data_IF_094672753449
#
_entry.id   IF_094672753449
#
_cell.length_a   1.000
_cell.length_b   1.000
_cell.length_c   1.000
_cell.angle_alpha   90.00
_cell.angle_beta   90.00
_cell.angle_gamma   90.00
#
_symmetry.space_group_name_H-M   'P 1'
#
loop_
_entity.id
_entity.type
_entity.pdbx_description
1 polymer ?
#
# COMPACT_ATOMS: atom_id res chain seq x y z
N UNK A 1 6.68 6.21 10.47
CA UNK A 1 6.20 5.09 11.06
C UNK A 1 4.69 5.66 10.15
N UNK A 2 4.15 7.12 10.03
CA UNK A 2 2.58 7.42 10.27
C UNK A 2 2.07 7.28 8.60
N UNK A 3 2.73 6.96 7.73
CA UNK A 3 2.70 6.31 6.68
C UNK A 3 2.23 4.70 6.30
N UNK A 4 2.72 4.25 7.24
CA UNK A 4 2.63 2.88 7.02
C UNK A 4 1.03 1.87 7.02
N UNK A 5 0.15 2.70 7.60
CA UNK A 5 -1.46 2.70 7.24
C UNK A 5 -1.71 2.41 5.61
N UNK A 6 -0.73 2.86 4.59
CA UNK A 6 -0.96 3.73 3.59
C UNK A 6 -0.31 2.43 2.55
N UNK A 7 0.71 2.34 3.17
CA UNK A 7 2.13 1.15 2.56
C UNK A 7 1.69 -0.27 2.77
N UNK A 8 1.35 -0.80 3.89
CA UNK A 8 0.77 -1.85 4.67
C UNK A 8 0.10 -3.12 3.45
N UNK A 9 -0.86 -2.83 2.50
CA UNK A 9 -1.24 -3.12 1.28
C UNK A 9 -0.39 -3.71 0.56
N UNK A 10 0.83 -3.22 0.13
CA UNK A 10 1.79 -3.62 -0.50
C UNK A 10 2.62 -4.72 -0.26
N UNK A 11 2.35 -5.47 1.00
CA UNK A 11 2.42 -6.74 1.37
C UNK A 11 2.16 -7.83 1.35
N UNK A 12 0.79 -7.41 0.88
CA UNK A 12 -0.03 -8.34 0.10
C UNK A 12 0.56 -8.29 -1.79
N UNK A 13 1.64 -7.66 -2.46
CA UNK A 13 1.51 -7.09 -3.82
C UNK A 13 2.76 -8.05 -4.12
N UNK A 14 3.63 -7.92 -5.43
CA UNK A 14 4.93 -7.84 -5.72
C UNK A 14 5.52 -6.92 -5.27
N UNK A 15 5.29 -5.80 -4.49
CA UNK A 15 6.42 -4.87 -4.17
C UNK A 15 6.87 -4.84 -2.52
N UNK A 16 7.87 -4.89 -2.97
CA UNK A 16 8.69 -4.61 -1.62
C UNK A 16 8.68 -3.00 -0.70
N UNK A 17 8.48 -3.35 0.20
CA UNK A 17 7.98 -2.44 1.34
C UNK A 17 9.57 -1.86 1.45
N UNK A 18 10.85 -2.52 1.32
CA UNK A 18 12.03 -1.81 1.54
C UNK A 18 12.41 -2.34 2.63
N UNK A 19 11.84 -3.67 3.16
CA UNK A 19 12.46 -4.68 3.96
C UNK A 19 14.02 -5.58 3.58
N UNK A 20 15.16 -5.33 4.30
CA UNK A 20 16.31 -5.46 3.49
C UNK A 20 16.94 -4.36 2.89
N UNK A 21 16.79 -2.72 3.62
CA UNK A 21 17.38 -2.09 2.96
C UNK A 21 17.61 -0.93 4.73
N UNK A 22 18.66 -0.42 4.71
CA UNK A 22 18.41 0.79 5.65
C UNK A 22 17.57 1.82 6.25
N UNK A 23 16.08 1.49 5.15
CA UNK A 23 15.00 2.57 5.33
C UNK A 23 14.00 1.50 5.13
N UNK A 24 13.55 0.31 5.88
CA UNK A 24 12.58 -0.16 6.05
C UNK A 24 10.95 0.66 6.15
N UNK A 25 10.12 0.38 5.07
CA UNK A 25 8.90 1.33 5.16
C UNK A 25 8.89 2.61 4.77
N UNK A 26 10.11 3.42 4.40
CA UNK A 26 10.23 4.55 4.06
C UNK A 26 10.02 4.65 2.33
N UNK A 27 10.79 3.57 1.65
CA UNK A 27 10.57 3.38 -0.08
C UNK A 27 9.97 2.02 -0.26
N UNK A 28 9.70 1.76 -1.52
CA UNK A 28 8.58 0.97 -1.66
C UNK A 28 9.25 0.49 -3.60
N UNK A 29 8.97 -0.07 -3.96
CA UNK A 29 9.55 -0.69 -5.43
C UNK A 29 9.23 -2.18 -5.45
N UNK A 30 9.41 -2.11 -6.78
CA UNK A 30 9.38 -3.69 -7.30
C UNK A 30 10.43 -3.74 -8.75
N UNK A 31 10.94 -5.05 -9.02
CA UNK A 31 11.46 -5.35 -10.25
C UNK A 31 10.44 -4.88 -11.51
N UNK A 32 9.13 -5.40 -11.12
CA UNK A 32 7.73 -5.28 -12.49
C UNK A 32 7.50 -3.49 -12.86
N UNK A 33 8.49 -2.58 -12.17
CA UNK A 33 7.81 -1.63 -12.22
C UNK A 33 9.10 -0.39 -13.32
N UNK A 34 8.55 0.49 -14.22
CA UNK A 34 9.52 1.13 -15.02
C UNK A 34 11.16 1.60 -14.78
N UNK A 35 12.04 1.48 -15.20
CA UNK A 35 13.34 1.90 -14.33
C UNK A 35 13.60 3.27 -14.77
N UNK A 36 12.17 4.02 -15.25
CA UNK A 36 12.73 5.33 -15.44
C UNK A 36 12.01 5.86 -13.69
N UNK A 37 11.39 5.06 -12.74
CA UNK A 37 11.02 5.74 -11.56
C UNK A 37 12.70 6.28 -10.86
N UNK A 38 11.88 7.47 -9.96
CA UNK A 38 13.11 8.28 -9.19
C UNK A 38 14.10 7.87 -8.45
N UNK A 39 13.59 6.67 -7.84
CA UNK A 39 14.17 5.98 -6.76
C UNK A 39 14.41 4.49 -7.07
N UNK A 40 15.89 3.85 -6.90
CA UNK A 40 15.87 2.05 -6.70
C UNK A 40 16.65 2.14 -6.01
N UNK A 41 16.24 0.29 -5.09
CA UNK A 41 17.38 -0.28 -4.42
C UNK A 41 17.32 -1.62 -4.33
N UNK A 42 18.09 -2.49 -3.88
CA UNK A 42 18.49 -3.45 -4.09
C UNK A 42 18.12 -4.77 -2.62
N UNK A 43 17.12 -4.91 -1.92
CA UNK A 43 17.06 -5.58 -0.83
C UNK A 43 18.00 -6.22 -0.53
N UNK A 44 19.09 -6.73 0.49
CA UNK A 44 19.61 -7.78 0.75
C UNK A 44 19.46 -7.79 2.15
N UNK A 45 20.31 -9.52 2.91
CA UNK A 45 19.21 -9.81 3.90
C UNK A 45 20.23 -8.31 4.93
N UNK A 46 19.71 -8.66 6.11
CA UNK A 46 20.59 -7.78 7.37
C UNK A 46 20.02 -8.57 8.50
N UNK A 47 20.44 -7.61 10.40
CA UNK A 47 19.59 -8.29 10.83
C UNK A 47 17.96 -8.07 11.44
N UNK A 48 17.03 -7.18 10.90
CA UNK A 48 16.14 -6.77 10.64
C UNK A 48 14.78 -7.44 10.06
N UNK A 49 15.96 -8.46 8.56
CA UNK A 49 15.40 -9.17 7.63
C UNK A 49 16.19 -10.44 7.05
N UNK A 50 16.44 -10.97 7.68
CA UNK A 50 17.67 -12.25 6.78
C UNK A 50 17.13 -12.64 5.66
N UNK A 51 16.04 -12.95 5.35
CA UNK A 51 15.26 -13.24 3.84
C UNK A 51 14.19 -12.20 3.85
N UNK A 52 14.88 -10.72 3.14
CA UNK A 52 13.99 -9.73 2.86
C UNK A 52 13.19 -10.66 1.41
N UNK A 53 11.97 -10.11 1.00
CA UNK A 53 11.16 -10.04 -0.14
C UNK A 53 12.40 -9.12 -1.70
N UNK A 54 12.17 -9.99 -2.78
CA UNK A 54 12.76 -9.55 -3.64
C UNK A 54 14.61 -9.44 -3.32
N UNK A 55 14.80 -10.29 -2.59
CA UNK A 55 16.44 -10.18 -2.51
C UNK A 55 16.97 -10.33 -3.60
N UNK A 56 18.31 -9.14 -3.38
CA UNK A 56 19.05 -9.10 -4.67
C UNK A 56 18.61 -8.93 -5.73
N UNK A 57 17.27 -8.33 -6.35
CA UNK A 57 17.23 -8.11 -7.19
C UNK A 57 16.65 -6.12 -7.15
N UNK A 58 17.01 -5.45 -8.12
CA UNK A 58 16.65 -4.18 -8.27
C UNK A 58 15.31 -4.11 -8.62
N UNK A 59 14.71 -3.25 -6.93
CA UNK A 59 13.69 -2.82 -7.33
C UNK A 59 13.77 -1.03 -8.01
N UNK A 60 12.79 -0.91 -8.65
CA UNK A 60 12.53 0.80 -9.03
C UNK A 60 11.17 1.20 -8.39
N UNK A 61 10.84 2.50 -7.77
CA UNK A 61 9.95 2.70 -7.08
C UNK A 61 9.83 4.09 -6.80
N UNK A 62 9.76 4.58 -5.30
CA UNK A 62 9.85 5.34 -4.61
C UNK A 62 10.47 5.88 -3.18
N UNK A 63 11.20 6.59 -2.88
CA UNK A 63 11.06 6.85 -1.85
C UNK A 63 10.58 7.85 -0.96
N UNK A 64 9.36 7.33 0.01
CA UNK A 64 8.42 8.07 0.50
C UNK A 64 8.88 8.97 1.98
N UNK A 65 10.10 9.24 2.36
CA UNK A 65 10.77 10.16 3.18
C UNK A 65 10.12 11.43 3.16
N UNK A 66 9.54 11.88 3.94
CA UNK A 66 8.78 13.44 3.85
C UNK A 66 7.62 12.92 3.05
N UNK A 67 7.17 11.90 2.38
CA UNK A 67 5.77 12.19 1.64
C UNK A 67 4.63 12.02 2.88
N UNK A 68 3.60 12.90 2.54
CA UNK A 68 2.37 12.98 2.68
C UNK A 68 1.60 11.56 3.48
N UNK A 69 1.46 11.79 4.75
CA UNK A 69 0.63 10.43 5.77
C UNK A 69 -0.15 10.40 5.68
N UNK A 70 -1.13 11.00 5.00
CA UNK A 70 -2.87 10.89 4.75
C UNK A 70 -3.12 11.70 3.34
N UNK A 71 -3.97 11.04 3.09
CA UNK A 71 -4.39 11.82 1.80
C UNK A 71 -5.24 12.89 1.86
N UNK A 72 -5.27 13.83 0.83
CA UNK A 72 -6.45 15.06 1.35
C UNK A 72 -7.51 14.93 1.50
N UNK A 73 -8.68 14.02 1.38
CA UNK A 73 -9.78 12.96 1.79
C UNK A 73 -9.68 12.77 3.35
N UNK A 74 -8.09 12.48 3.67
CA UNK A 74 -8.12 11.51 5.25
C UNK A 74 -7.69 10.24 5.19
N UNK A 75 -7.16 9.62 5.84
CA UNK A 75 -7.12 8.38 5.96
C UNK A 75 -6.11 8.17 4.87
N UNK A 76 -5.89 6.49 4.72
CA UNK A 76 -4.62 6.16 3.52
C UNK A 76 -4.98 7.25 2.37
N UNK A 77 -3.14 7.22 1.59
CA UNK A 77 -3.30 7.39 0.55
C UNK A 77 -3.23 5.98 -0.35
N UNK A 78 -4.33 5.50 -1.19
CA UNK A 78 -4.34 4.79 -1.65
C UNK A 78 -3.72 5.00 -3.50
N UNK A 79 -3.47 6.41 -3.47
CA UNK A 79 -2.77 6.67 -4.69
C UNK A 79 -0.99 6.10 -5.25
N UNK A 80 -0.36 5.56 -4.14
CA UNK A 80 0.71 4.74 -4.06
C UNK A 80 0.06 3.64 -4.97
N UNK A 81 -0.69 2.63 -4.31
CA UNK A 81 -0.92 1.50 -4.76
C UNK A 81 -2.05 1.32 -6.44
N UNK A 82 -2.34 2.53 -6.23
CA UNK A 82 -3.29 2.68 -7.94
C UNK A 82 -1.89 3.01 -8.87
N UNK A 83 -1.09 3.75 -8.76
CA UNK A 83 0.00 4.23 -9.66
C UNK A 83 0.69 2.79 -10.24
N UNK A 84 0.87 2.37 -9.05
CA UNK A 84 2.17 1.18 -8.68
C UNK A 84 1.35 0.03 -9.42
N UNK A 85 0.06 -0.42 -9.24
CA UNK A 85 -0.99 -1.49 -10.32
C UNK A 85 -0.39 -1.04 -11.37
N UNK A 86 -1.04 0.33 -12.11
CA UNK A 86 -1.12 1.10 -13.12
C UNK A 86 -0.06 1.00 -14.03
N UNK A 87 1.01 0.83 -13.64
CA UNK A 87 2.27 0.59 -14.26
C UNK A 87 3.09 -0.18 -14.29
N UNK A 88 2.84 -1.37 -13.32
CA UNK A 88 3.45 -2.85 -13.17
C UNK A 88 2.82 -3.35 -14.93
N UNK A 89 4.45 -3.59 -15.02
CA UNK A 89 4.56 -4.67 -16.24
C UNK A 89 3.71 -6.04 -16.04
N UNK A 90 4.17 -6.47 -14.70
CA UNK A 90 3.67 -7.95 -14.67
C UNK A 90 2.34 -8.01 -13.66
N UNK A 91 1.27 -7.08 -14.52
CA UNK A 91 -0.35 -7.37 -13.28
C UNK A 91 -0.89 -8.45 -13.25
N UNK A 92 -0.79 -9.09 -14.00
CA UNK A 92 -0.80 -10.98 -13.58
C UNK A 92 -0.80 -11.21 -12.11
N UNK A 93 0.47 -10.74 -11.62
CA UNK A 93 0.94 -11.30 -10.21
C UNK A 93 1.32 -10.04 -9.66
N UNK A 94 0.39 -9.01 -9.64
CA UNK A 94 0.80 -7.63 -8.80
C UNK A 94 0.34 -8.25 -7.22
N UNK A 95 -1.00 -8.81 -7.50
CA UNK A 95 -1.35 -9.10 -5.86
C UNK A 95 -1.17 -10.60 -5.88
N UNK A 96 -0.44 -10.84 -4.25
CA UNK A 96 -0.33 -12.15 -4.03
C UNK A 96 -1.99 -12.62 -3.21
N UNK A 97 -1.72 -13.51 -2.91
CA UNK A 97 -2.61 -14.10 -1.81
C UNK A 97 -3.17 -13.47 -0.50
N UNK A 98 -2.27 -12.71 0.08
CA UNK A 98 -2.25 -12.32 1.44
C UNK A 98 -2.97 -11.07 1.30
N UNK A 99 -3.43 -10.18 -0.03
CA UNK A 99 -3.59 -8.96 -0.17
C UNK A 99 -5.12 -9.15 0.71
N UNK A 100 -6.02 -9.88 0.26
CA UNK A 100 -7.12 -9.62 0.71
C UNK A 100 -7.76 -10.01 2.26
N UNK A 101 -6.79 -10.46 2.70
CA UNK A 101 -6.55 -10.33 3.82
C UNK A 101 -6.04 -9.49 4.51
N UNK A 102 -4.93 -8.32 4.27
CA UNK A 102 -4.63 -7.46 4.46
C UNK A 102 -5.93 -5.79 4.24
N UNK A 103 -6.82 -6.45 3.17
CA UNK A 103 -7.57 -5.16 2.95
C UNK A 103 -9.41 -5.95 3.41
N UNK A 104 -8.87 -7.24 4.09
CA UNK A 104 -10.25 -7.41 4.44
C UNK A 104 -11.69 -7.52 3.80
N UNK A 105 -10.99 -7.81 2.46
CA UNK A 105 -12.22 -7.94 0.87
C UNK A 105 -11.49 -7.80 -0.19
N UNK A 106 -11.95 -8.65 -1.40
CA UNK A 106 -11.43 -8.86 -2.58
C UNK A 106 -12.03 -7.40 -3.53
N UNK A 107 -13.02 -6.40 -2.70
CA UNK A 107 -13.74 -5.37 -3.16
C UNK A 107 -12.42 -4.61 -3.85
N UNK A 108 -11.51 -4.17 -3.07
CA UNK A 108 -10.70 -3.17 -3.33
C UNK A 108 -9.87 -3.96 -4.69
N UNK A 109 -9.33 -5.02 -4.70
CA UNK A 109 -8.69 -5.50 -5.45
C UNK A 109 -9.36 -5.52 -6.71
N UNK A 110 -10.51 -6.00 -7.17
CA UNK A 110 -11.27 -5.77 -8.15
C UNK A 110 -11.65 -4.40 -8.52
N UNK A 111 -12.02 -3.46 -7.66
CA UNK A 111 -11.91 -1.92 -8.18
C UNK A 111 -10.70 -1.36 -8.66
N UNK A 112 -9.10 -2.03 -8.25
CA UNK A 112 -8.20 -1.65 -8.86
C UNK A 112 -7.97 -1.76 -10.03
N UNK A 113 -8.42 -3.48 -10.26
CA UNK A 113 -8.62 -3.89 -11.51
C UNK A 113 -8.80 -3.65 -12.59
N UNK A 114 -10.43 -3.37 -12.15
CA UNK A 114 -11.00 -2.27 -12.91
C UNK A 114 -10.98 -0.71 -13.00
N UNK A 115 -9.64 -0.27 -12.89
CA UNK A 115 -9.28 0.94 -13.18
C UNK A 115 -9.81 2.05 -12.33
N UNK A 116 -10.95 1.65 -11.03
CA UNK A 116 -11.46 2.47 -10.54
C UNK A 116 -10.58 3.75 -9.72
N UNK A 117 -10.64 4.93 -9.57
CA UNK A 117 -9.94 6.32 -9.48
C UNK A 117 -10.44 5.90 -7.83
N UNK A 118 -9.52 6.97 -7.01
CA UNK A 118 -9.39 6.35 -5.46
C UNK A 118 -10.86 7.37 -5.26
N UNK A 119 -11.10 7.91 -5.76
CA UNK A 119 -12.42 8.72 -5.46
C UNK A 119 -13.69 7.76 -5.22
N UNK A 120 -13.42 6.95 -6.39
CA UNK A 120 -14.75 5.90 -6.55
C UNK A 120 -14.86 4.99 -5.55
N UNK A 121 -13.91 4.24 -5.46
CA UNK A 121 -13.30 3.28 -4.02
C UNK A 121 -13.67 3.87 -3.01
N UNK A 122 -12.95 5.22 -2.59
CA UNK A 122 -13.74 6.01 -1.51
C UNK A 122 -15.29 6.12 -1.29
N UNK A 123 -16.12 6.36 -2.44
CA UNK A 123 -16.83 6.82 -2.60
C UNK A 123 -18.00 5.25 -1.86
N UNK A 124 -17.71 4.10 -2.79
CA UNK A 124 -18.20 2.73 -2.07
C UNK A 124 -17.83 2.37 -0.91
N UNK A 125 -17.14 2.61 0.21
CA UNK A 125 -17.22 2.71 1.65
C UNK A 125 -17.87 3.15 2.58
N UNK A 126 -18.53 4.54 1.58
CA UNK A 126 -19.34 5.28 2.43
C UNK A 126 -20.64 4.53 3.22
N UNK A 127 -21.61 3.85 2.64
CA UNK A 127 -22.32 2.98 3.38
C UNK A 127 -22.13 2.53 4.21
N UNK A 128 -20.32 1.46 4.22
CA UNK A 128 -20.11 0.87 5.34
C UNK A 128 -19.95 1.56 6.13
N UNK A 129 -19.14 2.80 6.07
CA UNK A 129 -18.47 3.39 6.50
C UNK A 129 -19.41 4.31 7.79
N UNK A 130 -20.48 4.59 7.38
CA UNK A 130 -21.45 5.16 8.16
C UNK A 130 -22.21 4.39 8.77
N UNK A 131 -22.52 3.10 8.77
CA UNK A 131 -22.96 2.40 9.37
C UNK A 131 -22.16 1.99 10.88
N UNK A 132 -21.08 1.39 10.51
CA UNK A 132 -20.26 1.26 11.52
C UNK A 132 -19.63 2.52 12.49
N UNK A 133 -19.51 3.78 12.01
CA UNK A 133 -19.68 4.97 12.79
C UNK A 133 -20.69 4.88 13.96
N UNK A 134 -21.96 5.04 13.41
CA UNK A 134 -23.35 5.04 14.03
C UNK A 134 -23.19 4.36 15.26
N UNK A 135 -22.53 2.47 14.96
CA UNK A 135 -22.75 1.14 16.01
C UNK A 135 -21.40 2.37 16.50
N UNK A 136 -20.50 2.42 16.44
CA UNK A 136 -19.55 2.38 16.96
C UNK A 136 -19.67 3.62 18.40
N UNK A 137 -20.47 4.33 17.81
CA UNK A 137 -20.50 5.59 19.03
C UNK A 137 -20.97 4.85 20.01
N UNK A 138 -21.76 3.81 20.29
CA UNK A 138 -22.44 3.30 21.55
C UNK A 138 -21.10 2.72 22.49
N UNK A 139 -19.94 2.46 21.67
CA UNK A 139 -18.84 1.58 22.44
C UNK A 139 -17.35 2.49 22.73
N UNK A 140 -17.86 3.81 22.52
CA UNK A 140 -16.96 4.67 22.67
C UNK A 140 -16.66 5.12 24.09
N UNK A 141 -15.50 5.10 24.71
CA UNK A 141 -15.57 5.58 26.22
C UNK A 141 -15.06 7.36 26.06
N UNK A 142 -14.44 7.53 25.28
CA UNK A 142 -13.98 8.84 24.92
C UNK A 142 -14.94 9.63 23.64
N UNK A 143 -15.12 11.13 23.68
CA UNK A 143 -15.85 11.49 22.85
C UNK A 143 -14.68 11.37 21.49
N UNK A 144 -15.13 11.78 20.11
CA UNK A 144 -14.87 11.78 18.69
C UNK A 144 -14.06 13.43 18.78
N UNK A 145 -12.51 13.59 18.21
CA UNK A 145 -11.88 14.60 18.13
C UNK A 145 -12.62 15.18 16.24
#
# INVERSE_FOLDING_TARGET
MALYPSICLFEGTNVSVGRGTATPFDVIGSPSQPTSRPYSFTPQPNAGSPTPPLKGQACYGLNLAGAPTRSAAGGLVLGYLLDFYQQSTDKPHFFGKYFEELSGTNALREQIIAGKSEAEIRASWEPGLGKFKALRRNYLLYPER
#
